data_IF_521387772505
#
_entry.id   IF_521387772505
#
_cell.length_a   1.000
_cell.length_b   1.000
_cell.length_c   1.000
_cell.angle_alpha   90.00
_cell.angle_beta   90.00
_cell.angle_gamma   90.00
#
_symmetry.space_group_name_H-M   'P 1'
#
loop_
_entity.id
_entity.type
_entity.pdbx_description
1 polymer ?
#
# COMPACT_ATOMS: atom_id res chain seq x y z
N UNK A 1 14.46 -11.20 -13.46
CA UNK A 1 13.73 -10.88 -12.32
C UNK A 1 14.13 -9.39 -11.09
N UNK A 2 15.55 -9.91 -10.59
CA UNK A 2 15.91 -9.06 -9.59
C UNK A 2 16.31 -7.52 -10.37
N UNK A 3 16.82 -7.50 -11.53
CA UNK A 3 17.04 -5.98 -12.10
C UNK A 3 15.57 -5.45 -12.42
N UNK A 4 14.55 -6.63 -13.38
CA UNK A 4 13.32 -5.51 -13.18
C UNK A 4 12.75 -5.50 -11.96
N UNK A 5 12.76 -5.71 -10.68
CA UNK A 5 12.19 -5.81 -9.33
C UNK A 5 12.53 -4.42 -9.17
N UNK A 6 14.50 -3.99 -8.88
CA UNK A 6 14.64 -3.05 -8.72
C UNK A 6 14.31 -1.73 -9.46
N UNK A 7 14.84 -1.84 -10.33
CA UNK A 7 14.13 -0.62 -11.79
C UNK A 7 13.00 -0.24 -11.47
N UNK A 8 12.09 -1.39 -11.39
CA UNK A 8 11.12 -0.82 -10.58
C UNK A 8 10.29 0.06 -9.63
N UNK A 9 10.87 -0.23 -8.64
CA UNK A 9 11.38 0.11 -7.33
C UNK A 9 11.46 1.46 -7.19
N UNK A 10 12.54 1.78 -8.05
CA UNK A 10 12.94 2.97 -8.30
C UNK A 10 12.42 4.29 -8.74
N UNK A 11 11.49 3.51 -9.52
CA UNK A 11 10.65 4.19 -10.87
C UNK A 11 9.50 4.32 -9.79
N UNK A 12 9.17 3.82 -8.98
CA UNK A 12 8.06 3.78 -8.48
C UNK A 12 7.94 5.13 -7.34
N UNK A 13 9.06 5.39 -6.73
CA UNK A 13 9.74 6.31 -5.79
C UNK A 13 9.77 7.32 -6.23
N UNK A 14 10.17 7.44 -7.68
CA UNK A 14 10.31 8.69 -8.26
C UNK A 14 9.14 9.59 -8.75
N UNK A 15 8.43 8.01 -9.46
CA UNK A 15 7.16 8.51 -9.89
C UNK A 15 6.08 9.36 -8.77
N UNK A 16 6.14 8.58 -7.13
CA UNK A 16 5.49 9.06 -6.05
C UNK A 16 5.55 10.59 -5.67
N UNK A 17 6.85 10.79 -5.60
CA UNK A 17 7.51 12.11 -6.04
C UNK A 17 7.27 13.44 -6.73
N UNK A 18 7.19 13.03 -7.83
CA UNK A 18 7.24 13.28 -9.30
C UNK A 18 5.30 13.93 -9.02
N UNK A 19 4.58 12.80 -8.68
CA UNK A 19 2.88 12.87 -8.62
C UNK A 19 2.76 13.75 -7.42
N UNK A 20 3.27 13.85 -6.25
CA UNK A 20 3.17 14.83 -5.60
C UNK A 20 3.56 16.66 -5.31
N UNK A 21 4.67 16.29 -6.47
CA UNK A 21 5.20 17.73 -7.06
C UNK A 21 4.48 18.74 -8.09
N UNK A 22 4.07 17.55 -9.30
CA UNK A 22 2.88 17.88 -10.14
C UNK A 22 1.47 18.27 -9.85
N UNK A 23 1.13 17.56 -8.57
CA UNK A 23 -0.26 17.98 -8.06
C UNK A 23 -0.44 19.48 -7.53
N UNK A 24 1.02 19.87 -6.44
CA UNK A 24 1.31 21.49 -5.88
C UNK A 24 1.42 22.31 -7.24
N UNK A 25 2.00 21.92 -8.23
CA UNK A 25 2.13 22.80 -9.28
C UNK A 25 1.12 23.15 -9.95
N UNK A 26 -0.26 22.31 -10.46
CA UNK A 26 -1.46 22.25 -11.07
C UNK A 26 -2.16 22.99 -10.12
N UNK A 27 -2.20 22.81 -8.46
CA UNK A 27 -3.05 23.52 -8.00
C UNK A 27 -2.27 24.98 -7.10
N UNK A 28 -0.80 25.01 -7.89
CA UNK A 28 -0.97 26.58 -7.99
C UNK A 28 -1.13 27.37 -8.76
N UNK A 29 -1.54 26.63 -9.92
CA UNK A 29 -1.35 27.67 -11.12
C UNK A 29 -0.46 27.35 -12.21
N UNK A 30 0.43 27.04 -11.84
CA UNK A 30 2.09 26.54 -12.66
C UNK A 30 1.69 25.68 -13.18
N UNK A 31 2.20 25.67 -14.68
CA UNK A 31 2.44 24.76 -16.22
C UNK A 31 3.14 23.19 -15.47
N UNK A 32 2.58 22.51 -15.63
CA UNK A 32 3.27 21.21 -15.53
C UNK A 32 3.66 20.26 -16.70
N UNK A 33 4.87 19.74 -16.80
CA UNK A 33 5.19 18.23 -17.44
C UNK A 33 5.69 17.35 -17.03
N UNK A 34 5.89 15.89 -17.84
CA UNK A 34 5.97 15.05 -17.75
C UNK A 34 7.36 14.80 -16.82
N UNK A 35 8.99 15.50 -17.82
CA UNK A 35 10.19 16.07 -17.57
C UNK A 35 10.17 16.79 -16.03
N UNK A 36 9.34 17.63 -15.65
CA UNK A 36 9.00 18.38 -14.50
C UNK A 36 9.18 17.40 -13.23
N UNK A 37 7.61 16.87 -13.86
CA UNK A 37 7.41 15.52 -12.78
C UNK A 37 8.77 14.29 -12.18
N UNK A 38 9.02 14.13 -13.48
CA UNK A 38 10.53 13.09 -12.98
C UNK A 38 11.17 13.88 -12.78
N UNK A 39 11.84 15.46 -12.90
CA UNK A 39 12.96 15.87 -12.79
C UNK A 39 12.54 15.78 -10.59
N UNK A 40 11.52 16.23 -10.09
CA UNK A 40 10.85 16.59 -8.87
C UNK A 40 11.36 15.39 -8.20
N UNK A 41 10.68 14.14 -8.76
CA UNK A 41 10.70 13.00 -8.03
C UNK A 41 12.44 11.97 -8.09
N UNK A 42 13.31 12.92 -9.53
CA UNK A 42 14.52 12.10 -9.06
C UNK A 42 15.48 12.95 -8.17
N UNK A 43 15.01 14.25 -7.70
CA UNK A 43 15.30 15.37 -6.80
C UNK A 43 15.63 14.74 -5.13
N UNK A 44 14.23 14.62 -4.79
CA UNK A 44 14.20 13.89 -3.46
C UNK A 44 14.36 12.39 -3.76
N UNK A 45 14.26 11.39 -4.33
CA UNK A 45 14.45 10.09 -4.49
C UNK A 45 15.18 9.55 -3.22
N UNK A 46 16.39 10.07 -2.89
CA UNK A 46 17.47 9.37 -1.61
C UNK A 46 16.23 9.87 -0.37
N UNK A 47 15.74 11.21 -0.15
CA UNK A 47 15.24 11.37 1.09
C UNK A 47 13.79 10.90 1.16
N UNK A 48 12.99 10.08 0.18
CA UNK A 48 11.78 9.54 -0.35
C UNK A 48 12.30 7.83 0.39
N UNK A 49 13.48 7.85 -0.47
CA UNK A 49 13.82 5.81 -0.18
C UNK A 49 14.36 6.01 1.41
N UNK A 50 14.41 7.02 1.88
CA UNK A 50 15.06 6.87 3.10
C UNK A 50 14.15 7.37 4.25
N UNK A 51 13.04 7.76 3.84
CA UNK A 51 11.95 8.21 4.60
C UNK A 51 11.08 6.60 4.62
N UNK A 52 11.36 6.14 3.13
CA UNK A 52 10.11 4.51 3.15
C UNK A 52 11.18 3.63 4.31
N UNK A 53 12.36 3.05 3.89
CA UNK A 53 13.00 2.04 4.71
C UNK A 53 12.84 2.64 5.91
N UNK A 54 12.70 4.14 6.36
CA UNK A 54 13.10 4.16 8.22
C UNK A 54 11.67 3.47 8.48
N UNK A 55 10.17 4.48 8.19
CA UNK A 55 9.13 4.06 8.14
C UNK A 55 8.61 2.56 8.10
N UNK A 56 9.41 1.61 7.19
CA UNK A 56 9.41 0.32 6.94
C UNK A 56 9.98 -0.30 7.79
N UNK A 57 11.08 0.14 8.24
CA UNK A 57 11.57 -0.63 9.70
C UNK A 57 11.26 -0.60 10.91
N UNK A 58 10.78 0.77 10.94
CA UNK A 58 9.64 0.80 12.53
C UNK A 58 8.58 -0.41 12.26
N UNK A 59 7.76 0.18 11.12
CA UNK A 59 6.49 -1.22 11.41
C UNK A 59 6.98 -2.55 10.92
N UNK A 60 8.19 -2.93 10.59
CA UNK A 60 8.89 -4.52 11.02
C UNK A 60 9.53 -4.87 12.38
N UNK A 61 9.50 -3.58 13.05
CA UNK A 61 10.12 -3.67 14.69
C UNK A 61 8.84 -4.21 15.32
N UNK A 62 8.17 -3.34 15.21
CA UNK A 62 6.89 -3.61 16.05
C UNK A 62 6.45 -4.57 15.64
N UNK A 63 5.90 -5.16 14.24
CA UNK A 63 5.26 -6.43 13.86
C UNK A 63 6.08 -7.48 15.15
N UNK A 64 7.50 -7.43 14.79
CA UNK A 64 8.39 -8.60 15.49
C UNK A 64 7.93 -8.53 16.99
N UNK A 65 8.08 -7.11 17.12
CA UNK A 65 7.19 -7.42 18.97
C UNK A 65 6.30 -7.97 19.41
N UNK A 66 5.25 -7.79 18.46
CA UNK A 66 4.03 -8.12 18.76
C UNK A 66 4.26 -10.03 18.50
N UNK A 67 4.54 -10.38 17.77
CA UNK A 67 4.87 -11.70 17.23
C UNK A 67 5.71 -12.52 18.60
N UNK A 68 6.54 -11.87 18.73
CA UNK A 68 7.25 -12.21 20.33
C UNK A 68 6.60 -12.50 21.13
N UNK A 69 5.97 -11.27 21.87
CA UNK A 69 4.83 -11.35 22.91
C UNK A 69 3.70 -12.43 22.69
N UNK A 70 3.01 -12.69 21.39
CA UNK A 70 1.74 -13.79 21.44
C UNK A 70 2.68 -14.87 20.98
N UNK A 71 4.00 -15.19 20.74
CA UNK A 71 5.00 -16.39 20.61
C UNK A 71 5.29 -16.60 21.92
N UNK A 72 5.54 -15.86 23.01
CA UNK A 72 5.84 -16.00 24.46
C UNK A 72 4.54 -16.81 24.89
N UNK A 73 3.14 -15.99 25.23
CA UNK A 73 2.02 -16.41 25.48
C UNK A 73 1.79 -17.79 24.98
N UNK A 74 1.86 -18.12 23.63
CA UNK A 74 1.77 -19.39 23.33
C UNK A 74 2.49 -20.56 24.05
N UNK A 75 4.28 -20.28 24.21
CA UNK A 75 4.66 -21.22 24.36
C UNK A 75 4.44 -21.40 26.25
N UNK A 76 4.14 -20.27 27.05
CA UNK A 76 3.38 -20.59 28.69
C UNK A 76 2.18 -21.34 28.36
N UNK A 77 1.17 -21.53 27.55
CA UNK A 77 0.13 -22.00 27.95
C UNK A 77 0.23 -23.58 28.18
N UNK A 78 -0.04 -23.75 29.46
CA UNK A 78 0.20 -25.67 29.82
C UNK A 78 -0.29 -26.69 28.30
N UNK A 79 0.60 -27.06 27.91
CA UNK A 79 -0.33 -28.25 26.96
C UNK A 79 -1.02 -29.21 27.83
N UNK A 80 -1.88 -29.56 27.91
CA UNK A 80 -2.57 -31.08 28.08
C UNK A 80 -2.20 -32.35 27.72
N UNK A 81 -1.78 -33.11 27.80
CA UNK A 81 -1.18 -34.19 26.98
C UNK A 81 -2.56 -35.03 26.77
N UNK A 82 -3.55 -34.85 27.04
CA UNK A 82 -4.81 -35.60 26.36
C UNK A 82 -5.25 -35.48 24.83
N UNK A 83 -5.09 -36.58 24.18
CA UNK A 83 -5.01 -36.50 22.76
C UNK A 83 -6.05 -36.84 22.39
N UNK A 84 -7.17 -36.88 22.94
CA UNK A 84 -8.65 -37.34 22.56
C UNK A 84 -9.22 -36.61 21.88
N UNK A 85 -9.39 -34.93 22.00
CA UNK A 85 -10.46 -34.10 21.55
C UNK A 85 -9.45 -33.02 20.83
N UNK A 86 -9.79 -32.38 20.20
CA UNK A 86 -8.95 -30.90 19.01
C UNK A 86 -8.11 -30.23 20.34
N UNK A 87 -6.88 -29.69 20.19
CA UNK A 87 -6.06 -29.51 21.34
C UNK A 87 -6.60 -28.71 21.66
N UNK A 88 -7.22 -28.53 22.72
CA UNK A 88 -8.13 -27.59 23.67
C UNK A 88 -7.12 -26.06 23.39
N UNK A 89 -6.23 -25.67 22.83
CA UNK A 89 -5.74 -24.52 22.82
C UNK A 89 -5.90 -24.04 20.98
N UNK A 90 -6.80 -24.71 20.47
CA UNK A 90 -6.91 -24.20 19.19
C UNK A 90 -7.76 -23.32 19.47
N UNK A 91 -8.60 -22.38 20.26
CA UNK A 91 -9.19 -21.09 20.75
C UNK A 91 -8.16 -20.50 21.26
N UNK A 92 -7.59 -20.90 21.89
CA UNK A 92 -6.46 -19.83 22.32
C UNK A 92 -5.43 -18.87 21.69
N UNK A 93 -4.69 -19.93 20.55
CA UNK A 93 -4.30 -19.85 19.14
C UNK A 93 -5.16 -19.09 18.64
N UNK A 94 -6.31 -19.28 18.20
CA UNK A 94 -7.18 -18.40 17.16
C UNK A 94 -7.72 -17.03 18.14
N UNK A 95 -7.67 -17.01 19.12
CA UNK A 95 -7.81 -15.80 20.08
C UNK A 95 -6.64 -14.39 19.87
N UNK A 96 -5.83 -15.23 19.56
CA UNK A 96 -4.14 -14.30 19.60
C UNK A 96 -3.95 -14.05 17.90
N UNK A 97 -4.46 -14.62 17.68
CA UNK A 97 -4.44 -14.49 15.69
C UNK A 97 -5.22 -13.34 15.57
N UNK A 98 -6.67 -13.37 15.56
CA UNK A 98 -7.58 -12.05 15.56
C UNK A 98 -6.98 -11.18 16.47
N UNK A 99 -6.62 -11.33 17.64
CA UNK A 99 -6.01 -10.19 18.32
C UNK A 99 -4.98 -9.21 17.87
N UNK A 100 -3.92 -10.12 17.08
CA UNK A 100 -2.89 -9.76 16.25
C UNK A 100 -3.05 -8.78 15.16
N UNK A 101 -3.95 -9.61 14.48
CA UNK A 101 -4.79 -8.63 12.89
C UNK A 101 -5.70 -7.69 13.48
N UNK A 102 -6.53 -7.60 14.84
CA UNK A 102 -6.84 -6.11 15.14
C UNK A 102 -6.48 -5.58 15.34
N UNK A 103 -5.30 -5.75 16.18
CA UNK A 103 -4.22 -4.10 16.49
C UNK A 103 -3.37 -4.01 15.56
N UNK A 104 -2.31 -5.05 14.13
CA UNK A 104 -1.95 -4.72 13.35
C UNK A 104 -2.81 -3.88 12.36
N UNK A 105 -3.81 -4.58 11.62
CA UNK A 105 -4.72 -3.11 10.97
C UNK A 105 -4.66 -2.26 11.21
N UNK A 106 -5.06 -1.55 11.96
CA UNK A 106 -5.22 0.18 12.58
C UNK A 106 -3.57 0.84 12.77
N UNK A 107 -2.58 -0.15 13.07
CA UNK A 107 -1.39 0.03 12.96
C UNK A 107 -0.39 0.39 11.59
N UNK A 108 -0.96 -0.54 10.60
CA UNK A 108 -0.63 -0.52 9.15
C UNK A 108 -1.21 0.84 8.58
N UNK A 109 -2.67 0.66 8.66
CA UNK A 109 -3.31 2.21 8.47
C UNK A 109 -2.53 3.42 9.15
N UNK A 110 -2.38 3.40 9.95
CA UNK A 110 -1.73 5.01 10.16
C UNK A 110 -0.63 4.85 10.05
N UNK A 111 0.45 3.70 10.00
CA UNK A 111 1.77 3.97 9.30
C UNK A 111 1.70 4.08 7.85
N UNK A 112 0.68 3.96 6.97
CA UNK A 112 0.52 4.47 5.62
C UNK A 112 0.01 6.01 5.72
N UNK A 113 -1.10 6.01 6.80
CA UNK A 113 -1.02 7.98 6.68
C UNK A 113 -0.17 8.98 6.38
N UNK A 114 0.86 8.22 7.74
CA UNK A 114 1.90 8.41 8.61
C UNK A 114 3.23 8.71 7.05
N UNK A 115 3.33 8.00 6.43
CA UNK A 115 4.23 7.67 5.27
C UNK A 115 3.85 8.48 3.92
N UNK A 116 2.53 8.78 3.48
CA UNK A 116 1.93 10.00 2.93
C UNK A 116 1.76 10.97 3.06
N UNK A 117 1.69 11.50 4.32
CA UNK A 117 2.21 12.67 4.86
C UNK A 117 3.58 12.99 5.06
N UNK A 118 4.27 12.13 5.06
CA UNK A 118 5.83 12.60 5.69
C UNK A 118 6.01 12.65 4.23
N UNK A 119 6.10 11.81 2.81
CA UNK A 119 6.20 12.34 1.60
C UNK A 119 5.96 13.51 1.14
N UNK A 120 4.86 13.88 1.60
CA UNK A 120 4.39 15.81 0.83
C UNK A 120 5.22 16.83 1.67
N UNK A 121 5.21 16.05 3.05
CA UNK A 121 6.62 17.11 4.01
C UNK A 121 7.95 17.53 3.16
N UNK A 122 8.33 16.31 3.06
CA UNK A 122 9.54 16.28 2.03
C UNK A 122 9.80 16.62 0.80
N UNK A 123 8.62 16.59 -0.08
CA UNK A 123 8.60 17.08 -1.34
C UNK A 123 8.06 18.67 -1.57
N UNK A 124 7.19 18.96 -0.73
CA UNK A 124 5.94 20.56 -0.91
C UNK A 124 6.94 21.10 0.31
N UNK A 125 7.13 20.63 1.35
CA UNK A 125 8.22 21.17 2.16
C UNK A 125 9.57 21.68 2.99
N UNK A 126 10.49 21.12 1.64
CA UNK A 126 11.48 20.40 1.92
C UNK A 126 11.85 20.21 3.02
N UNK A 127 11.56 19.46 3.92
CA UNK A 127 12.11 19.27 5.28
C UNK A 127 13.01 17.94 4.77
N UNK A 128 13.69 17.40 6.40
CA UNK A 128 14.52 16.52 6.23
C UNK A 128 13.35 15.34 6.75
N UNK A 129 14.29 14.08 6.66
CA UNK A 129 13.08 12.95 6.93
C UNK A 129 12.82 12.67 8.36
N UNK A 130 13.64 12.70 9.43
CA UNK A 130 13.05 12.92 10.75
C UNK A 130 12.31 13.64 11.12
N UNK A 131 12.45 14.95 10.44
CA UNK A 131 11.04 16.16 10.78
C UNK A 131 9.75 15.78 9.78
N UNK A 132 9.84 15.15 8.65
CA UNK A 132 8.68 15.26 7.60
C UNK A 132 7.99 14.17 8.68
N UNK A 133 8.50 13.14 8.99
CA UNK A 133 7.76 12.15 10.08
C UNK A 133 6.84 13.01 11.27
N UNK A 134 8.03 13.71 12.31
CA UNK A 134 7.86 14.63 13.37
C UNK A 134 6.23 15.18 12.93
N UNK A 135 7.04 16.00 11.68
CA UNK A 135 5.29 17.02 11.61
C UNK A 135 4.31 16.32 10.82
N UNK A 136 4.56 15.24 10.04
CA UNK A 136 3.19 14.08 9.65
C UNK A 136 2.23 13.56 11.16
N UNK A 137 3.13 13.05 12.15
CA UNK A 137 2.69 12.67 13.30
C UNK A 137 1.90 14.26 13.83
N UNK A 138 2.52 14.82 14.25
CA UNK A 138 1.49 16.47 14.58
C UNK A 138 0.25 16.19 13.81
N UNK A 139 0.51 16.48 12.51
CA UNK A 139 -0.24 17.38 11.54
C UNK A 139 -1.88 15.88 11.48
N UNK A 140 -1.44 14.74 11.47
CA UNK A 140 -2.55 13.75 11.83
C UNK A 140 -3.20 13.95 13.42
N UNK A 141 -2.77 13.99 14.55
CA UNK A 141 -3.09 14.10 15.38
C UNK A 141 -4.22 15.69 15.51
N UNK A 142 -3.09 17.17 15.02
CA UNK A 142 -4.18 18.07 15.26
C UNK A 142 -5.34 18.09 13.80
N UNK A 143 -5.37 17.19 13.29
CA UNK A 143 -6.72 17.23 11.98
C UNK A 143 -6.65 15.62 12.01
N UNK A 144 -7.22 14.86 13.17
CA UNK A 144 -7.93 13.58 13.22
C UNK A 144 -8.64 13.54 12.09
N UNK A 145 -9.67 14.26 13.20
CA UNK A 145 -11.10 13.74 12.29
C UNK A 145 -11.56 14.09 10.78
N UNK A 146 -10.55 15.01 10.35
CA UNK A 146 -10.24 14.97 8.60
C UNK A 146 -9.56 14.31 7.48
N UNK A 147 -8.43 13.58 8.74
CA UNK A 147 -7.54 12.56 7.91
C UNK A 147 -8.30 11.25 8.43
N UNK A 148 -8.74 10.91 9.22
CA UNK A 148 -9.53 9.75 9.00
C UNK A 148 -10.84 10.06 7.95
N UNK A 149 -11.62 10.94 7.68
CA UNK A 149 -12.64 10.88 6.65
C UNK A 149 -11.77 10.85 5.37
N UNK A 150 -10.52 11.38 5.05
CA UNK A 150 -10.45 11.10 4.04
C UNK A 150 -9.83 10.14 3.93
N UNK A 151 -8.59 9.53 4.74
CA UNK A 151 -8.50 8.19 4.75
C UNK A 151 -9.93 6.59 4.60
N UNK A 152 -10.86 7.32 5.42
CA UNK A 152 -12.22 6.38 4.69
C UNK A 152 -12.80 6.11 3.27
N UNK A 153 -12.71 7.43 2.95
CA UNK A 153 -13.08 8.03 1.29
C UNK A 153 -11.94 6.94 0.78
N UNK A 154 -10.88 6.93 1.22
CA UNK A 154 -9.61 6.31 -0.13
C UNK A 154 -9.32 4.92 0.62
N UNK A 155 -10.12 4.59 1.26
CA UNK A 155 -10.47 3.24 1.86
C UNK A 155 -11.16 2.51 1.17
N UNK A 156 -12.60 2.94 1.13
CA UNK A 156 -13.92 2.92 0.37
C UNK A 156 -13.31 2.77 -1.13
N UNK A 157 -12.86 3.30 -1.70
CA UNK A 157 -12.52 3.43 -3.09
C UNK A 157 -11.23 2.23 -3.48
N UNK A 158 -10.61 1.70 -2.54
CA UNK A 158 -9.75 0.57 -2.43
C UNK A 158 -10.66 -0.92 -2.47
N UNK A 159 -11.33 -0.61 -1.28
CA UNK A 159 -12.60 -1.98 -1.63
C UNK A 159 -13.29 -2.23 -2.95
N UNK A 160 -13.71 -1.04 -3.61
CA UNK A 160 -14.67 -0.93 -4.58
C UNK A 160 -13.55 -1.39 -5.85
N UNK A 161 -12.46 -0.65 -5.96
CA UNK A 161 -11.57 -0.98 -6.87
C UNK A 161 -11.22 -2.84 -7.29
N UNK A 162 -11.09 -3.23 -5.54
CA UNK A 162 -10.68 -4.46 -5.57
C UNK A 162 -11.77 -5.38 -5.66
N UNK A 163 -12.96 -5.06 -5.39
CA UNK A 163 -14.24 -6.14 -6.56
C UNK A 163 -14.23 -5.88 -7.73
N UNK A 164 -13.97 -4.69 -8.31
CA UNK A 164 -13.89 -4.35 -9.49
C UNK A 164 -12.65 -5.92 -10.39
N UNK A 165 -11.34 -5.27 -9.95
CA UNK A 165 -10.38 -6.36 -9.82
C UNK A 165 -10.52 -7.44 -9.94
N UNK A 166 -11.47 -7.98 -8.90
CA UNK A 166 -11.30 -9.34 -8.68
C UNK A 166 -12.72 -9.67 -9.55
N UNK A 167 -13.70 -9.21 -10.22
CA UNK A 167 -14.55 -9.44 -10.93
C UNK A 167 -13.91 -9.48 -12.43
N UNK A 168 -13.20 -9.01 -12.92
CA UNK A 168 -12.47 -9.09 -14.38
C UNK A 168 -11.47 -10.54 -14.37
N UNK A 169 -11.13 -10.17 -12.70
CA UNK A 169 -9.68 -11.73 -12.83
C UNK A 169 -10.78 -13.25 -12.87
N UNK A 170 -12.35 -12.90 -12.24
CA UNK A 170 -13.11 -14.11 -12.59
C UNK A 170 -13.52 -14.42 -14.23
N UNK A 171 -14.21 -12.98 -15.17
CA UNK A 171 -14.34 -13.00 -15.97
C UNK A 171 -13.57 -13.69 -17.22
N UNK A 172 -12.16 -13.37 -16.66
CA UNK A 172 -11.10 -13.66 -17.41
C UNK A 172 -10.45 -15.05 -17.70
N UNK A 173 -10.39 -15.14 -15.88
CA UNK A 173 -9.40 -16.26 -15.19
C UNK A 173 -10.27 -17.65 -15.39
N UNK A 174 -11.60 -17.66 -15.08
CA UNK A 174 -12.60 -18.74 -15.28
C UNK A 174 -12.46 -19.02 -16.64
N UNK A 175 -12.42 -18.61 -17.39
CA UNK A 175 -12.70 -19.22 -18.91
C UNK A 175 -11.22 -19.48 -19.49
N UNK A 176 -10.35 -18.61 -19.05
CA UNK A 176 -8.63 -19.05 -19.49
C UNK A 176 -8.26 -20.63 -18.80
N UNK A 177 -8.89 -20.60 -17.26
CA UNK A 177 -8.79 -21.58 -17.00
C UNK A 177 -9.21 -23.48 -17.34
N UNK A 178 -10.76 -22.63 -17.87
CA UNK A 178 -11.42 -24.17 -18.49
C UNK A 178 -10.76 -24.82 -19.95
N UNK A 179 -10.40 -23.27 -20.34
CA UNK A 179 -9.42 -23.41 -22.34
C UNK A 179 -8.40 -24.41 -21.68
N UNK A 180 -7.72 -24.24 -20.53
CA UNK A 180 -5.97 -24.92 -20.04
C UNK A 180 -6.66 -25.79 -19.84
N UNK A 181 -7.62 -26.57 -18.93
CA UNK A 181 -8.31 -27.95 -18.86
C UNK A 181 -8.50 -28.69 -19.72
N UNK A 182 -9.24 -28.54 -20.83
CA UNK A 182 -9.55 -28.61 -21.70
C UNK A 182 -8.40 -29.25 -23.34
N UNK A 183 -7.50 -27.81 -22.87
CA UNK A 183 -6.16 -27.97 -23.76
C UNK A 183 -5.02 -29.18 -23.15
N UNK A 184 -4.99 -29.37 -22.25
CA UNK A 184 -4.34 -30.95 -21.43
C UNK A 184 -4.73 -32.28 -21.54
N UNK A 185 -6.33 -32.03 -21.45
CA UNK A 185 -7.27 -32.94 -21.81
C UNK A 185 -6.81 -33.73 -23.21
N UNK A 186 -6.84 -32.99 -24.43
CA UNK A 186 -6.52 -33.27 -25.54
C UNK A 186 -4.80 -33.25 -25.69
N UNK A 187 -3.92 -33.56 -25.02
CA UNK A 187 -2.69 -33.18 -24.99
C UNK A 187 -2.15 -32.26 -26.37
N UNK A 188 -2.53 -31.25 -26.27
CA UNK A 188 -2.01 -30.04 -26.68
C UNK A 188 -1.66 -28.84 -25.77
N UNK A 189 -0.30 -29.45 -25.42
CA UNK A 189 0.44 -28.96 -23.87
C UNK A 189 0.33 -27.58 -24.38
N UNK A 190 1.96 -27.83 -25.50
CA UNK A 190 2.39 -26.04 -26.53
C UNK A 190 1.28 -25.27 -26.50
N UNK A 191 0.10 -25.74 -26.59
CA UNK A 191 -1.22 -24.59 -26.90
C UNK A 191 -1.78 -24.39 -25.54
N UNK A 192 -1.61 -25.26 -24.24
CA UNK A 192 -2.15 -24.89 -23.26
C UNK A 192 -1.07 -23.62 -22.49
N UNK A 193 0.45 -23.51 -22.58
CA UNK A 193 1.17 -23.22 -21.97
C UNK A 193 0.86 -21.65 -22.86
N UNK A 194 0.86 -21.56 -24.02
CA UNK A 194 0.50 -20.13 -24.72
C UNK A 194 -0.78 -19.92 -24.36
N UNK A 195 -1.63 -20.44 -24.02
CA UNK A 195 -2.78 -19.57 -23.80
C UNK A 195 -2.99 -19.16 -21.98
N UNK A 196 -2.11 -19.84 -21.28
CA UNK A 196 -1.92 -19.75 -19.65
C UNK A 196 -1.19 -18.15 -19.85
N UNK A 197 0.24 -18.23 -20.54
CA UNK A 197 1.05 -17.47 -20.48
C UNK A 197 -0.07 -15.98 -21.24
N UNK A 198 -0.70 -15.83 -21.99
CA UNK A 198 -1.55 -14.88 -22.59
C UNK A 198 -2.42 -14.11 -21.59
N UNK A 199 -3.14 -15.26 -21.39
CA UNK A 199 -4.31 -14.88 -19.92
C UNK A 199 -3.62 -13.84 -18.68
N UNK A 200 -2.38 -14.57 -18.52
CA UNK A 200 -1.62 -13.97 -17.22
C UNK A 200 -1.06 -12.48 -17.51
N UNK A 201 -0.40 -12.70 -18.90
CA UNK A 201 -0.18 -11.32 -19.37
C UNK A 201 -1.38 -9.80 -19.04
N UNK A 202 -2.73 -10.42 -19.77
CA UNK A 202 -3.50 -9.71 -19.84
C UNK A 202 -3.94 -8.93 -18.65
N UNK A 203 -3.99 -10.13 -17.47
CA UNK A 203 -4.19 -9.94 -16.18
C UNK A 203 -3.34 -9.15 -15.62
N UNK A 204 -2.33 -9.07 -15.77
CA UNK A 204 -1.22 -8.12 -14.88
C UNK A 204 -1.29 -6.79 -15.64
N UNK A 205 -1.38 -6.47 -16.82
CA UNK A 205 -1.24 -5.68 -17.33
C UNK A 205 -2.31 -4.61 -17.28
N UNK A 206 -3.68 -5.35 -17.04
CA UNK A 206 -4.89 -4.45 -16.65
C UNK A 206 -4.92 -4.39 -15.03
N UNK A 207 -4.26 -5.39 -14.41
CA UNK A 207 -4.47 -4.83 -12.84
C UNK A 207 -3.41 -4.08 -12.44
N UNK A 208 -2.24 -3.88 -13.33
CA UNK A 208 -0.84 -2.68 -13.33
C UNK A 208 -1.83 -1.32 -14.01
N UNK A 209 -2.37 -1.43 -14.79
CA UNK A 209 -3.52 -0.14 -15.45
C UNK A 209 -4.33 0.22 -14.16
N UNK A 210 -5.09 -0.32 -13.56
CA UNK A 210 -6.12 -0.13 -12.65
C UNK A 210 -5.72 0.35 -11.65
N UNK A 211 -4.39 -0.02 -10.87
CA UNK A 211 -3.76 0.37 -9.32
C UNK A 211 -2.95 1.76 -10.32
N UNK A 212 -2.81 1.81 -11.24
CA UNK A 212 -1.94 3.53 -11.47
C UNK A 212 -2.73 4.29 -11.19
N UNK A 213 -4.21 4.15 -11.87
CA UNK A 213 -5.53 4.99 -11.61
C UNK A 213 -5.42 5.33 -10.34
N UNK A 214 -5.73 4.20 -9.35
CA UNK A 214 -6.00 4.34 -8.31
C UNK A 214 -5.22 5.08 -7.29
N UNK A 215 -3.72 5.14 -7.62
CA UNK A 215 -2.59 5.01 -6.92
C UNK A 215 -2.43 6.71 -7.63
N UNK A 216 -2.88 7.19 -8.61
CA UNK A 216 -2.85 8.53 -8.52
C UNK A 216 -3.70 9.47 -7.96
N UNK A 217 -4.98 9.15 -8.10
CA UNK A 217 -6.16 9.61 -7.48
C UNK A 217 -5.91 9.59 -6.21
N UNK A 218 -5.67 8.79 -5.37
CA UNK A 218 -5.07 8.80 -3.91
C UNK A 218 -3.96 9.42 -3.50
N UNK A 219 -2.84 9.74 -4.07
CA UNK A 219 -1.89 10.21 -4.51
C UNK A 219 -2.04 12.15 -4.17
N UNK A 220 -3.33 12.47 -5.17
CA UNK A 220 -3.53 13.78 -5.52
C UNK A 220 -4.81 14.29 -4.38
N UNK A 221 -5.92 13.00 -3.63
CA UNK A 221 -6.37 13.40 -2.80
C UNK A 221 -5.39 13.42 -1.43
N UNK A 222 -4.51 13.38 -1.01
CA UNK A 222 -3.79 13.25 0.10
C UNK A 222 -2.49 14.75 -0.20
N UNK A 223 -2.16 15.00 -1.72
CA UNK A 223 -1.83 16.27 -1.52
C UNK A 223 -2.77 17.67 -1.93
N UNK A 224 -4.21 17.07 -2.39
CA UNK A 224 -4.76 18.01 -1.77
C UNK A 224 -5.04 18.69 -0.42
N UNK A 225 -5.35 17.48 0.06
CA UNK A 225 -5.47 17.31 1.41
C UNK A 225 -4.53 18.39 2.23
N UNK A 226 -3.28 17.66 1.88
CA UNK A 226 -1.97 18.30 3.01
C UNK A 226 -2.38 19.92 2.57
N UNK A 227 -1.97 20.09 1.14
CA UNK A 227 -2.21 21.81 1.05
C UNK A 227 -2.95 22.81 1.59
N UNK A 228 -4.78 21.79 1.86
CA UNK A 228 -5.92 22.60 2.65
C UNK A 228 -5.56 22.76 4.01
N UNK A 229 -4.68 21.57 5.18
CA UNK A 229 -4.48 21.37 6.10
C UNK A 229 -3.56 22.12 6.46
N UNK A 230 -2.64 22.66 5.54
CA UNK A 230 -1.30 23.78 6.03
C UNK A 230 -1.66 24.70 4.95
N UNK A 231 -2.59 25.31 4.81
CA UNK A 231 -2.84 26.86 4.58
C UNK A 231 -2.97 27.57 5.90
N UNK A 232 -2.64 28.84 5.86
CA UNK A 232 -2.92 29.51 7.38
C UNK A 232 -4.73 29.88 7.00
N UNK A 233 -5.17 29.67 8.34
CA UNK A 233 -6.35 29.83 8.23
C UNK A 233 -6.81 31.73 8.00
N UNK A 234 -7.43 31.80 7.31
CA UNK A 234 -7.95 33.19 6.66
C UNK A 234 -8.79 33.06 7.91
N UNK A 235 -8.64 33.82 8.86
CA UNK A 235 -10.13 34.03 9.73
C UNK A 235 -10.87 34.99 8.91
N UNK A 236 -12.45 34.12 8.30
CA UNK A 236 -13.42 34.63 8.13
C UNK A 236 -14.21 35.65 9.52
#
# INVERSE_FOLDING_TARGET
MIILAIAGFILYIIADGGLIGSVKNIESGEKNSLKDGFKTGSNYFWRMLGKNLLTGLIGVFIALIFLLIFSTIYFLTPISQNKQYLPENVGIILFFIILFFILMIPLMIFLGILNDYSSRFIVIKNNGIIESIKNSFKLIFRNFKHTAIIALVLFTTRIIIGIISFIIFIIIGIPAALICFLLYKSGAIAFMIFVAILAMLFLILISTFINGIRQTFSSSVWTLTFLQLNKPEIHK
#
